data_IF_617175304122
#
_entry.id   IF_617175304122
#
_cell.length_a   1.000
_cell.length_b   1.000
_cell.length_c   1.000
_cell.angle_alpha   90.00
_cell.angle_beta   90.00
_cell.angle_gamma   90.00
#
_symmetry.space_group_name_H-M   'P 1'
#
loop_
_entity.id
_entity.type
_entity.pdbx_description
1 polymer ?
#
# COMPACT_ATOMS: atom_id res chain seq x y z
N UNK A 1 24.44 11.24 -7.87
CA UNK A 1 24.67 10.58 -6.38
C UNK A 1 23.01 10.05 -6.52
N UNK A 2 22.79 9.25 -5.64
CA UNK A 2 21.17 8.83 -5.56
C UNK A 2 20.87 9.55 -4.17
N UNK A 3 19.31 9.62 -4.49
CA UNK A 3 18.75 10.84 -3.40
C UNK A 3 18.90 9.75 -2.05
N UNK A 4 19.24 10.38 -1.24
CA UNK A 4 19.16 9.95 0.52
C UNK A 4 17.36 9.36 0.84
N UNK A 5 16.97 8.16 1.54
CA UNK A 5 15.61 7.79 1.54
C UNK A 5 14.77 8.88 2.62
N UNK A 6 15.45 9.57 3.71
CA UNK A 6 15.36 10.86 4.49
C UNK A 6 14.87 11.97 3.36
N UNK A 7 15.47 12.20 2.19
CA UNK A 7 14.69 13.16 1.12
C UNK A 7 13.22 12.75 0.16
N UNK A 8 13.69 11.00 -0.54
CA UNK A 8 12.67 10.75 -0.76
C UNK A 8 11.59 10.72 0.09
N UNK A 9 11.55 10.27 1.04
CA UNK A 9 10.39 10.11 2.25
C UNK A 9 9.85 11.59 2.40
N UNK A 10 10.86 12.39 2.66
CA UNK A 10 10.51 13.92 2.38
C UNK A 10 9.46 14.72 1.19
N UNK A 11 10.25 14.39 0.03
CA UNK A 11 8.99 14.88 -1.03
C UNK A 11 8.03 13.74 -1.44
N UNK A 12 7.59 12.42 -0.83
CA UNK A 12 6.55 11.23 -1.09
C UNK A 12 5.51 12.50 -0.06
N UNK A 13 5.75 12.58 1.25
CA UNK A 13 4.98 13.54 2.33
C UNK A 13 4.47 14.51 1.67
N UNK A 14 4.54 15.63 0.77
CA UNK A 14 3.95 16.71 0.08
C UNK A 14 3.29 15.95 -0.88
N UNK A 15 2.57 14.79 -1.01
CA UNK A 15 1.67 14.38 -1.92
C UNK A 15 0.95 13.61 -0.77
N UNK A 16 2.01 12.88 0.19
CA UNK A 16 1.39 11.87 0.79
C UNK A 16 0.33 12.57 1.79
N UNK A 17 -1.25 13.16 2.30
CA UNK A 17 -1.38 14.20 3.02
C UNK A 17 -2.99 13.03 3.58
N UNK A 18 -3.73 14.05 4.40
CA UNK A 18 -4.40 13.29 5.22
C UNK A 18 -6.18 12.97 4.41
N UNK A 19 -6.40 13.23 3.33
CA UNK A 19 -7.35 13.00 2.62
C UNK A 19 -6.85 11.80 1.72
N UNK A 20 -5.68 11.06 1.83
CA UNK A 20 -5.43 9.94 1.37
C UNK A 20 -5.75 8.56 2.49
N UNK A 21 -6.25 8.09 1.81
CA UNK A 21 -6.27 6.22 2.21
C UNK A 21 -4.94 5.91 2.91
N UNK A 22 -4.86 5.80 4.28
CA UNK A 22 -3.95 5.39 5.22
C UNK A 22 -3.19 4.07 5.11
N UNK A 23 -3.77 3.65 4.26
CA UNK A 23 -2.79 2.20 4.15
C UNK A 23 -2.03 2.65 2.27
N UNK A 24 -2.99 3.40 1.73
CA UNK A 24 -2.01 3.59 0.91
C UNK A 24 -0.74 4.51 0.92
N UNK A 25 -1.19 5.69 2.26
CA UNK A 25 0.19 6.50 2.32
C UNK A 25 1.43 5.20 3.14
N UNK A 26 0.87 4.44 4.05
CA UNK A 26 1.48 3.07 4.77
C UNK A 26 2.21 2.36 3.45
N UNK A 27 1.60 2.16 2.44
CA UNK A 27 2.09 1.11 1.27
C UNK A 27 3.08 1.57 0.97
N UNK A 28 2.88 3.16 0.13
CA UNK A 28 3.31 4.11 -0.82
C UNK A 28 4.78 4.17 -0.46
N UNK A 29 4.84 4.46 1.30
CA UNK A 29 6.61 4.80 1.93
C UNK A 29 6.85 3.52 1.86
N UNK A 30 6.40 2.29 2.20
CA UNK A 30 7.11 1.13 2.77
C UNK A 30 7.65 0.71 1.23
N UNK A 31 7.25 0.92 -0.32
CA UNK A 31 7.68 0.65 -1.27
C UNK A 31 8.70 1.46 -2.23
N UNK A 32 8.69 2.77 -0.97
CA UNK A 32 10.07 3.59 -1.24
C UNK A 32 11.21 3.85 -0.60
N UNK A 33 10.79 3.10 0.40
CA UNK A 33 11.70 2.34 1.28
C UNK A 33 12.95 1.54 0.95
N UNK A 34 11.91 0.26 1.00
CA UNK A 34 12.04 -0.73 0.35
C UNK A 34 12.84 -0.70 -1.41
N UNK A 35 12.94 -0.21 -2.35
CA UNK A 35 13.06 -0.08 -3.33
C UNK A 35 14.66 0.90 -3.45
N UNK A 36 14.21 1.67 -2.48
CA UNK A 36 15.52 3.14 -1.99
C UNK A 36 16.57 2.09 -1.80
N UNK A 37 16.33 1.08 -1.17
CA UNK A 37 17.71 0.16 -0.57
C UNK A 37 18.03 -0.59 -1.83
N UNK A 38 17.30 -0.75 -2.63
CA UNK A 38 17.71 -1.53 -3.60
C UNK A 38 18.27 -0.42 -4.89
N UNK A 39 18.70 0.96 -4.52
CA UNK A 39 18.77 1.65 -5.64
C UNK A 39 17.83 2.03 -6.24
N UNK A 40 16.80 1.94 -6.29
CA UNK A 40 15.59 2.60 -7.17
C UNK A 40 14.62 3.52 -6.39
N UNK A 41 15.02 4.84 -6.78
CA UNK A 41 14.82 5.87 -6.07
C UNK A 41 13.24 5.89 -6.43
N UNK A 42 11.92 5.69 -5.81
CA UNK A 42 10.63 5.99 -6.67
C UNK A 42 10.09 7.61 -5.93
N UNK A 43 9.57 8.25 -6.73
CA UNK A 43 8.88 9.38 -6.65
C UNK A 43 7.37 9.41 -6.45
N UNK A 44 6.66 10.09 -6.25
CA UNK A 44 5.27 10.44 -6.99
C UNK A 44 5.32 11.65 -7.26
N UNK A 45 4.10 11.16 -8.50
CA UNK A 45 3.85 12.45 -9.63
C UNK A 45 2.28 13.11 -9.40
N UNK A 46 1.47 12.27 -9.02
CA UNK A 46 -0.04 12.53 -8.33
C UNK A 46 -0.20 11.70 -7.59
N UNK A 47 -1.25 12.41 -6.45
CA UNK A 47 -1.96 11.14 -5.12
C UNK A 47 -3.28 11.76 -5.24
N UNK A 48 -3.84 12.37 -4.00
CA UNK A 48 -4.98 12.87 -3.82
C UNK A 48 -5.31 13.92 -4.94
N UNK A 49 -6.46 13.71 -5.69
CA UNK A 49 -6.27 15.30 -6.68
C UNK A 49 -8.33 15.28 -6.29
N UNK A 50 -8.65 16.82 -5.88
CA UNK A 50 -10.26 16.74 -5.28
C UNK A 50 -10.52 16.85 -7.21
N UNK A 51 -12.40 16.62 -7.17
CA UNK A 51 -12.99 16.58 -8.47
C UNK A 51 -12.86 17.91 -9.03
N UNK A 52 -12.45 19.02 -8.82
CA UNK A 52 -12.38 20.17 -9.22
C UNK A 52 -11.65 20.27 -9.97
N UNK A 53 -10.37 20.03 -9.32
CA UNK A 53 -8.60 19.52 -10.15
C UNK A 53 -9.25 18.54 -10.97
N UNK A 54 -9.91 17.54 -11.17
CA UNK A 54 -9.79 16.68 -12.53
C UNK A 54 -10.75 17.39 -13.32
N UNK A 55 -11.90 18.33 -13.47
CA UNK A 55 -12.33 18.47 -14.05
C UNK A 55 -11.91 19.63 -14.86
N UNK A 56 -10.61 20.50 -13.98
CA UNK A 56 -9.94 21.12 -14.89
C UNK A 56 -8.86 20.79 -15.69
N UNK A 57 -8.20 19.13 -15.37
CA UNK A 57 -7.53 18.87 -15.90
C UNK A 57 -8.35 17.66 -17.45
N UNK A 58 -9.46 17.68 -16.64
CA UNK A 58 -10.22 16.57 -18.38
C UNK A 58 -10.76 18.06 -19.07
N UNK A 59 -11.04 19.04 -18.99
CA UNK A 59 -10.70 20.18 -20.02
C UNK A 59 -9.48 20.30 -20.99
N UNK A 60 -8.07 20.29 -20.56
CA UNK A 60 -7.31 20.34 -21.34
C UNK A 60 -7.25 19.30 -22.45
N UNK A 61 -7.07 19.71 -23.69
CA UNK A 61 -7.04 18.97 -25.15
C UNK A 61 -8.86 18.77 -25.71
N UNK A 62 -9.41 19.81 -24.66
CA UNK A 62 -11.49 19.53 -24.61
C UNK A 62 -11.85 21.32 -25.22
N UNK A 63 -11.60 21.56 -24.31
CA UNK A 63 -12.07 23.08 -23.31
C UNK A 63 -11.19 24.00 -23.18
N UNK A 64 -9.61 23.57 -22.90
CA UNK A 64 -8.57 24.35 -22.50
C UNK A 64 -7.53 23.96 -23.64
N UNK A 65 -6.60 24.56 -23.96
CA UNK A 65 -5.51 24.35 -25.00
C UNK A 65 -4.58 23.27 -24.55
N UNK A 66 -3.78 22.18 -24.81
CA UNK A 66 -3.21 21.31 -24.43
C UNK A 66 -3.31 20.09 -24.60
N UNK A 67 -2.70 18.75 -24.78
CA UNK A 67 -2.47 17.46 -24.83
C UNK A 67 -3.42 16.92 -23.52
N UNK A 68 -4.49 16.04 -23.92
CA UNK A 68 -5.15 15.25 -23.15
C UNK A 68 -4.17 14.87 -22.30
N UNK A 69 -4.44 14.63 -21.03
CA UNK A 69 -3.64 14.04 -19.89
C UNK A 69 -4.64 13.45 -19.40
N UNK A 70 -6.02 13.39 -19.50
CA UNK A 70 -6.91 12.16 -18.94
C UNK A 70 -8.35 12.64 -19.94
N UNK A 71 -8.67 10.88 -19.29
CA UNK A 71 -10.12 10.45 -20.27
C UNK A 71 -11.40 10.96 -19.04
N UNK A 72 -10.72 10.90 -17.39
CA UNK A 72 -11.88 10.76 -16.32
C UNK A 72 -11.86 12.46 -15.97
N UNK A 73 -13.55 12.24 -15.87
CA UNK A 73 -14.01 13.69 -15.13
C UNK A 73 -13.99 13.85 -13.90
N UNK A 74 -13.83 14.45 -12.83
CA UNK A 74 -14.23 14.67 -11.87
C UNK A 74 -15.40 13.72 -11.07
N UNK A 75 -15.09 13.01 -10.08
CA UNK A 75 -15.24 11.91 -9.54
C UNK A 75 -15.35 10.56 -9.89
N UNK A 76 -14.47 10.49 -11.50
CA UNK A 76 -14.22 9.11 -12.19
C UNK A 76 -12.80 9.22 -12.12
N UNK A 77 -12.03 9.09 -11.38
CA UNK A 77 -10.86 8.98 -11.15
C UNK A 77 -10.64 8.54 -9.69
N UNK A 78 -9.67 7.65 -9.45
CA UNK A 78 -9.58 7.05 -8.24
C UNK A 78 -8.75 7.88 -7.42
N UNK A 79 -8.12 8.76 -8.24
CA UNK A 79 -7.12 10.11 -7.10
C UNK A 79 -7.81 10.96 -6.63
N UNK A 80 -9.56 10.82 -6.63
CA UNK A 80 -10.27 11.55 -6.07
C UNK A 80 -11.00 11.00 -4.99
N UNK A 81 -10.61 10.12 -4.62
CA UNK A 81 -10.80 9.06 -3.44
C UNK A 81 -10.02 9.19 -2.86
N UNK A 82 -8.48 9.37 -2.73
CA UNK A 82 -7.64 9.52 -1.98
C UNK A 82 -6.90 7.82 -2.13
N UNK A 83 -7.28 6.90 -3.09
CA UNK A 83 -6.38 5.72 -3.23
C UNK A 83 -5.63 5.13 -4.33
N UNK A 84 -5.16 5.90 -4.52
CA UNK A 84 -4.00 5.68 -5.98
C UNK A 84 -3.12 6.84 -5.89
N UNK A 85 -2.32 6.38 -6.52
CA UNK A 85 -0.65 7.06 -7.16
C UNK A 85 -0.36 6.63 -8.37
N UNK A 86 0.37 7.96 -8.80
CA UNK A 86 1.24 8.26 -9.79
C UNK A 86 2.84 7.70 -9.58
N UNK A 87 3.61 6.95 -9.76
CA UNK A 87 4.85 6.69 -9.72
C UNK A 87 5.70 7.06 -10.67
N UNK A 88 7.24 7.42 -10.83
CA UNK A 88 8.13 7.44 -11.20
C UNK A 88 9.60 7.37 -10.69
N UNK A 89 10.34 7.25 -11.24
CA UNK A 89 11.93 7.13 -10.87
C UNK A 89 12.78 7.99 -11.11
N UNK A 90 13.60 8.53 -9.59
CA UNK A 90 13.89 9.66 -9.77
C UNK A 90 15.55 9.33 -10.38
N UNK A 91 15.56 10.06 -11.47
CA UNK A 91 17.06 10.32 -11.78
C UNK A 91 17.73 11.59 -11.84
N UNK A 92 19.29 11.55 -12.31
CA UNK A 92 20.07 12.77 -11.87
C UNK A 92 20.15 13.21 -10.81
N UNK A 93 19.97 12.39 -9.82
CA UNK A 93 20.50 12.60 -8.22
C UNK A 93 19.17 13.65 -7.86
N UNK A 94 17.68 12.83 -8.20
CA UNK A 94 16.56 13.61 -7.65
C UNK A 94 16.05 14.76 -8.66
N UNK A 95 16.61 15.05 -9.79
CA UNK A 95 16.49 16.13 -10.44
C UNK A 95 15.43 15.91 -11.53
N UNK A 96 15.29 15.00 -12.08
CA UNK A 96 14.99 14.23 -13.34
C UNK A 96 13.41 12.90 -12.86
N UNK A 97 12.49 13.69 -13.76
CA UNK A 97 11.45 12.10 -13.64
C UNK A 97 11.59 11.15 -14.67
N UNK A 98 11.47 9.83 -14.61
CA UNK A 98 11.48 9.22 -15.40
C UNK A 98 10.36 8.35 -15.32
N UNK A 99 9.11 8.73 -16.34
CA UNK A 99 8.35 7.38 -16.19
C UNK A 99 8.37 6.31 -17.09
N UNK A 100 8.42 5.38 -16.12
CA UNK A 100 8.38 4.07 -16.65
C UNK A 100 7.66 2.91 -17.72
N UNK A 101 8.02 2.56 -18.61
CA UNK A 101 7.22 2.30 -19.34
C UNK A 101 7.78 0.59 -19.84
N UNK A 102 6.82 -0.77 -20.01
CA UNK A 102 7.79 -1.84 -20.53
C UNK A 102 8.38 -1.60 -21.70
N UNK A 103 9.64 -2.03 -22.27
CA UNK A 103 9.99 -4.02 -21.52
C UNK A 103 10.97 -3.63 -20.12
N UNK A 104 11.13 -2.18 -19.12
CA UNK A 104 12.04 -1.81 -18.50
C UNK A 104 12.16 -2.59 -17.31
N UNK A 105 12.79 -3.28 -16.52
CA UNK A 105 13.02 -4.50 -15.51
C UNK A 105 12.73 -3.37 -14.67
N UNK A 106 13.19 -2.17 -14.00
CA UNK A 106 12.83 -1.10 -12.97
C UNK A 106 11.36 -1.08 -12.88
N UNK A 107 10.35 -1.04 -13.85
CA UNK A 107 9.58 -1.36 -13.66
C UNK A 107 8.57 -2.71 -13.11
N UNK A 108 9.08 -3.74 -13.69
CA UNK A 108 8.59 -4.99 -12.76
C UNK A 108 8.93 -5.02 -11.51
N UNK A 109 9.98 -4.55 -11.34
CA UNK A 109 10.34 -4.13 -9.82
C UNK A 109 9.74 -3.91 -9.16
N UNK A 110 8.96 -2.24 -9.34
CA UNK A 110 8.14 -1.70 -8.98
C UNK A 110 6.84 -2.28 -8.57
N UNK A 111 6.23 -2.59 -10.10
CA UNK A 111 5.32 -3.54 -10.21
C UNK A 111 4.68 -4.88 -9.19
N UNK A 112 5.85 -5.40 -8.53
CA UNK A 112 5.81 -6.74 -7.87
C UNK A 112 5.75 -6.31 -6.49
N UNK A 113 6.47 -4.76 -6.19
CA UNK A 113 6.52 -4.51 -4.81
C UNK A 113 5.33 -3.97 -4.61
N UNK A 114 4.74 -2.93 -5.22
CA UNK A 114 2.94 -2.79 -4.93
C UNK A 114 2.13 -3.93 -5.02
N UNK A 115 2.36 -4.62 -6.22
CA UNK A 115 1.52 -6.03 -6.68
C UNK A 115 1.48 -6.89 -4.81
N UNK A 116 2.50 -6.86 -3.69
CA UNK A 116 3.06 -7.34 -2.67
C UNK A 116 1.90 -7.18 -1.74
N UNK A 117 1.49 -5.83 -1.83
CA UNK A 117 0.35 -4.74 -0.74
C UNK A 117 -0.76 -4.72 -1.17
N UNK A 118 -1.06 -5.74 -2.70
CA UNK A 118 -2.52 -6.12 -3.19
C UNK A 118 -3.05 -4.27 -4.24
N UNK A 119 -1.81 -3.90 -4.29
CA UNK A 119 -2.24 -2.60 -4.75
C UNK A 119 -2.18 -3.13 -6.36
N UNK A 120 -3.28 -2.83 -7.26
CA UNK A 120 -3.55 -2.53 -8.53
C UNK A 120 -2.90 -1.58 -9.36
N UNK A 121 -2.35 -2.49 -10.89
CA UNK A 121 -1.62 -1.93 -11.77
C UNK A 121 -2.43 -0.71 -12.94
N UNK A 122 -2.13 -0.13 -13.28
CA UNK A 122 -2.57 0.82 -14.62
C UNK A 122 -2.07 -0.36 -15.88
N UNK A 123 -1.17 -0.36 -15.70
CA UNK A 123 -0.33 -1.21 -16.63
C UNK A 123 -1.30 -2.89 -17.26
N UNK A 124 -1.85 -3.15 -16.13
CA UNK A 124 -2.61 -4.47 -16.35
C UNK A 124 -4.06 -3.83 -16.87
N UNK A 125 -4.24 -2.64 -17.49
CA UNK A 125 -5.41 -2.76 -17.79
C UNK A 125 -5.87 -2.66 -19.09
N UNK A 126 -6.53 -3.72 -20.19
CA UNK A 126 -6.55 -3.76 -21.98
C UNK A 126 -6.90 -2.87 -22.30
N UNK A 127 -6.92 -1.82 -22.26
CA UNK A 127 -7.23 -0.69 -23.07
C UNK A 127 -6.48 0.66 -22.48
N UNK A 128 -5.85 0.99 -22.81
CA UNK A 128 -5.02 2.77 -22.28
C UNK A 128 -4.23 2.12 -20.93
N UNK A 129 -3.26 1.23 -21.12
CA UNK A 129 -2.44 0.94 -20.22
C UNK A 129 -1.92 2.46 -19.59
N UNK A 130 -1.71 2.52 -18.50
CA UNK A 130 -1.45 3.56 -17.39
C UNK A 130 -0.12 3.38 -16.49
N UNK A 131 0.64 3.37 -17.02
CA UNK A 131 1.96 2.63 -16.45
C UNK A 131 2.23 3.43 -15.20
N UNK A 132 2.81 4.57 -15.07
CA UNK A 132 2.64 5.15 -13.86
C UNK A 132 1.63 5.03 -12.25
N UNK A 133 0.24 4.59 -12.61
CA UNK A 133 -1.14 4.56 -11.88
C UNK A 133 -0.68 2.94 -11.07
N UNK A 134 -0.99 3.11 -10.13
CA UNK A 134 -1.51 2.48 -8.76
C UNK A 134 -2.20 2.75 -8.26
N UNK A 135 -3.68 1.72 -7.70
CA UNK A 135 -4.63 2.14 -6.80
C UNK A 135 -4.78 0.62 -5.82
N UNK A 136 -5.44 0.73 -4.74
CA UNK A 136 -5.57 -0.11 -3.68
C UNK A 136 -6.81 -0.61 -4.47
N UNK A 137 -7.79 -0.08 -4.44
CA UNK A 137 -8.92 -0.07 -4.66
C UNK A 137 -9.92 0.56 -5.86
N UNK A 138 -10.76 -0.15 -6.63
CA UNK A 138 -12.07 0.71 -7.73
C UNK A 138 -12.68 1.33 -6.99
N UNK A 139 -12.40 2.55 -6.32
CA UNK A 139 -13.71 3.46 -5.76
C UNK A 139 -14.57 3.79 -6.59
N UNK A 140 -14.44 4.44 -7.91
CA UNK A 140 -14.93 4.72 -8.56
C UNK A 140 -16.03 3.99 -8.88
N UNK A 141 -15.65 2.50 -9.07
CA UNK A 141 -16.57 1.50 -9.76
C UNK A 141 -17.09 0.91 -8.28
N UNK A 142 -17.48 1.16 -6.65
CA UNK A 142 -17.78 0.58 -5.49
C UNK A 142 -17.35 -0.22 -5.56
N UNK A 143 -15.58 -1.03 -5.93
CA UNK A 143 -14.48 -2.00 -4.99
C UNK A 143 -14.64 -1.63 -3.89
N UNK A 144 -14.87 -3.04 -2.91
CA UNK A 144 -14.58 -2.25 -1.55
C UNK A 144 -12.88 -2.58 -0.82
N UNK A 145 -12.49 -1.50 -0.26
CA UNK A 145 -11.13 -2.05 -0.04
C UNK A 145 -10.85 -3.19 0.64
N UNK A 146 -10.10 -3.52 0.38
CA UNK A 146 -9.24 -4.97 0.18
C UNK A 146 -8.93 -4.75 1.55
N UNK A 147 -8.79 -6.04 2.40
CA UNK A 147 -8.43 -6.07 4.07
C UNK A 147 -6.78 -6.48 3.76
N UNK A 148 -6.02 -5.50 4.14
CA UNK A 148 -4.41 -6.05 3.88
C UNK A 148 -4.07 -6.29 4.23
N UNK A 149 -4.62 -7.31 5.82
CA UNK A 149 -3.58 -7.34 7.18
C UNK A 149 -3.91 -6.42 7.73
N UNK A 150 -3.69 -6.56 9.06
CA UNK A 150 -4.23 -5.50 10.20
C UNK A 150 -2.98 -4.90 10.65
N UNK A 151 -2.61 -3.60 10.99
CA UNK A 151 -1.92 -3.09 11.71
C UNK A 151 -1.34 -3.79 13.24
N UNK A 152 -0.61 -3.58 13.94
CA UNK A 152 -0.22 -3.91 14.95
C UNK A 152 -0.77 -3.15 15.70
N UNK A 153 -1.56 -3.22 17.23
CA UNK A 153 -2.31 -2.82 17.57
C UNK A 153 -2.08 -2.21 18.93
N UNK A 154 -0.18 -1.86 18.78
CA UNK A 154 0.13 -1.50 19.75
C UNK A 154 0.42 -1.60 21.14
N UNK A 155 -0.37 -3.03 21.27
CA UNK A 155 0.00 -3.99 22.59
C UNK A 155 -0.38 -5.22 22.49
N UNK A 156 0.69 -6.09 23.21
CA UNK A 156 0.57 -7.65 23.11
C UNK A 156 -0.89 -8.03 23.50
N UNK A 157 -1.17 -9.46 22.30
CA UNK A 157 -2.74 -9.89 22.55
C UNK A 157 -2.29 -11.53 23.34
N UNK A 158 -2.67 -11.61 24.59
CA UNK A 158 -2.54 -13.15 24.67
C UNK A 158 -4.03 -13.62 25.58
N UNK A 159 -3.91 -14.86 25.64
CA UNK A 159 -5.20 -15.24 27.16
C UNK A 159 -5.03 -14.61 28.12
N UNK A 160 -6.13 -13.68 28.46
CA UNK A 160 -6.75 -12.94 29.77
C UNK A 160 -6.38 -11.36 29.48
N UNK A 161 -5.64 -11.46 28.62
CA UNK A 161 -5.37 -9.54 28.33
C UNK A 161 -6.77 -8.76 28.07
N UNK A 162 -7.07 -7.79 29.05
CA UNK A 162 -8.03 -6.98 29.13
C UNK A 162 -8.39 -6.23 28.06
N UNK A 163 -9.48 -5.76 27.92
CA UNK A 163 -9.69 -5.17 26.51
C UNK A 163 -9.32 -5.34 24.57
N UNK A 164 -9.66 -6.63 24.70
CA UNK A 164 -9.07 -7.19 23.77
C UNK A 164 -10.43 -7.11 22.57
N UNK A 165 -9.78 -6.76 21.25
CA UNK A 165 -10.72 -6.38 20.17
C UNK A 165 -11.31 -7.72 19.56
N UNK A 166 -12.67 -8.49 19.45
CA UNK A 166 -12.84 -9.58 19.14
C UNK A 166 -12.69 -10.03 17.31
N UNK A 167 -12.80 -8.77 16.78
CA UNK A 167 -12.20 -8.58 15.47
C UNK A 167 -10.90 -8.92 14.83
N UNK A 168 -10.34 -8.59 15.72
CA UNK A 168 -8.92 -8.60 15.48
C UNK A 168 -8.29 -10.02 16.07
N UNK A 169 -9.21 -10.40 16.72
CA UNK A 169 -8.91 -11.82 17.23
C UNK A 169 -9.38 -13.37 16.11
N UNK A 170 -10.37 -12.28 15.78
CA UNK A 170 -11.13 -13.05 14.42
C UNK A 170 -9.87 -13.42 13.25
N UNK A 171 -9.50 -12.27 13.06
CA UNK A 171 -8.82 -12.01 11.98
C UNK A 171 -7.34 -12.64 12.45
N UNK A 172 -7.01 -13.00 13.32
CA UNK A 172 -5.34 -13.65 13.94
C UNK A 172 -5.69 -15.61 13.42
N UNK A 173 -7.64 -15.83 14.22
CA UNK A 173 -8.22 -16.92 14.24
C UNK A 173 -8.13 -17.44 12.25
N UNK A 174 -8.71 -16.64 11.77
CA UNK A 174 -8.39 -16.58 10.09
C UNK A 174 -7.09 -17.06 9.50
N UNK A 175 -5.96 -16.25 10.07
CA UNK A 175 -4.92 -16.12 9.18
C UNK A 175 -4.00 -17.89 9.72
N UNK A 176 -4.49 -18.26 11.10
CA UNK A 176 -4.15 -19.76 11.24
C UNK A 176 -5.11 -20.64 11.06
N UNK A 177 -6.12 -20.22 10.01
CA UNK A 177 -7.11 -21.17 9.73
C UNK A 177 -8.14 -21.61 10.62
N UNK A 178 -8.29 -21.14 11.87
CA UNK A 178 -8.74 -21.87 13.12
C UNK A 178 -10.50 -21.41 12.97
N UNK A 179 -11.50 -22.01 14.11
CA UNK A 179 -12.74 -21.14 13.84
C UNK A 179 -12.74 -20.46 14.44
N UNK A 180 -13.77 -19.03 13.79
CA UNK A 180 -14.05 -17.42 14.50
C UNK A 180 -14.31 -17.43 15.51
N UNK A 181 -13.72 -18.04 16.67
CA UNK A 181 -14.40 -17.91 17.87
C UNK A 181 -14.66 -15.89 18.51
N UNK A 182 -13.35 -15.59 18.61
CA UNK A 182 -13.35 -14.45 18.57
C UNK A 182 -12.51 -14.41 19.86
N UNK A 183 -12.26 -15.14 20.55
CA UNK A 183 -11.80 -15.75 21.75
C UNK A 183 -10.63 -15.67 21.90
N UNK A 184 -9.51 -15.47 22.84
CA UNK A 184 -8.06 -16.00 22.75
C UNK A 184 -7.88 -16.72 23.46
N UNK A 185 -8.65 -18.30 23.50
CA UNK A 185 -8.62 -19.20 24.34
C UNK A 185 -7.36 -19.98 24.47
N UNK A 186 -7.17 -21.30 25.60
CA UNK A 186 -5.93 -22.14 25.41
C UNK A 186 -5.41 -22.63 24.09
N UNK A 187 -6.81 -22.55 22.88
CA UNK A 187 -6.45 -23.36 21.66
C UNK A 187 -5.75 -22.63 20.73
N UNK A 188 -6.12 -21.32 20.88
CA UNK A 188 -5.09 -19.73 19.92
C UNK A 188 -4.08 -19.98 20.67
N UNK A 189 -3.48 -19.75 22.43
CA UNK A 189 -2.41 -19.89 22.67
C UNK A 189 -1.45 -20.79 22.67
N UNK A 190 -1.82 -22.25 22.55
CA UNK A 190 -0.85 -23.21 22.06
C UNK A 190 -0.85 -22.88 20.94
N UNK A 191 -1.43 -22.67 19.62
CA UNK A 191 -0.97 -22.11 18.25
C UNK A 191 -0.45 -21.22 18.05
N UNK A 192 -0.02 -20.48 18.76
CA UNK A 192 0.87 -19.42 18.55
C UNK A 192 1.91 -19.53 19.26
N UNK A 193 1.94 -20.31 20.35
CA UNK A 193 3.48 -21.24 20.69
C UNK A 193 3.85 -22.04 19.22
N UNK A 194 3.24 -22.61 18.92
CA UNK A 194 3.71 -23.87 18.02
C UNK A 194 4.19 -22.98 16.53
N UNK A 195 3.06 -21.80 16.23
CA UNK A 195 3.78 -20.84 15.29
C UNK A 195 5.15 -20.28 15.62
N UNK A 196 5.03 -19.92 16.76
CA UNK A 196 6.60 -19.15 17.19
C UNK A 196 7.54 -20.08 17.19
N UNK A 197 7.29 -21.46 17.43
CA UNK A 197 8.49 -23.10 17.40
C UNK A 197 8.85 -22.92 15.94
N UNK A 198 7.83 -22.53 15.13
CA UNK A 198 7.91 -23.27 13.42
C UNK A 198 8.69 -21.95 13.28
N UNK A 199 8.93 -20.71 13.45
CA UNK A 199 9.41 -19.70 12.82
C UNK A 199 10.45 -19.36 13.96
N UNK A 200 11.25 -20.06 14.88
CA UNK A 200 12.14 -19.60 15.35
C UNK A 200 12.04 -18.42 16.38
N UNK A 201 10.83 -18.23 16.74
CA UNK A 201 10.25 -16.89 17.67
C UNK A 201 10.79 -17.52 19.04
N UNK A 202 10.49 -16.73 20.44
CA UNK A 202 10.00 -16.89 21.39
C UNK A 202 8.67 -17.63 21.75
N UNK A 203 9.14 -18.66 22.43
CA UNK A 203 7.42 -19.52 22.21
C UNK A 203 6.48 -19.51 23.05
N UNK A 204 5.64 -18.41 23.52
CA UNK A 204 5.43 -17.77 24.86
C UNK A 204 4.05 -17.49 24.68
N UNK A 205 3.43 -18.15 23.81
CA UNK A 205 1.80 -17.53 22.95
C UNK A 205 1.25 -16.25 23.08
N UNK A 206 2.65 -15.45 23.13
CA UNK A 206 1.84 -13.90 22.51
C UNK A 206 2.37 -13.47 21.98
N UNK A 207 0.78 -12.83 21.06
CA UNK A 207 1.14 -11.85 19.66
C UNK A 207 1.75 -10.07 20.22
N UNK A 208 3.20 -10.91 19.95
CA UNK A 208 3.39 -9.42 20.01
C UNK A 208 4.08 -8.44 18.52
N UNK A 209 4.68 -7.29 18.47
CA UNK A 209 5.17 -6.88 17.43
C UNK A 209 5.60 -8.06 16.24
N UNK A 210 6.67 -8.74 17.16
CA UNK A 210 7.31 -9.99 16.27
C UNK A 210 6.53 -10.89 15.47
N UNK A 211 5.77 -11.44 16.73
CA UNK A 211 4.75 -12.38 16.21
C UNK A 211 3.61 -11.89 15.32
N UNK A 212 3.24 -10.47 15.56
CA UNK A 212 2.36 -9.71 14.42
C UNK A 212 2.99 -10.06 12.90
N UNK A 213 4.19 -9.87 12.50
CA UNK A 213 5.03 -9.10 11.50
C UNK A 213 4.75 -10.64 11.29
N UNK A 214 5.59 -11.67 12.11
CA UNK A 214 5.48 -12.89 10.91
C UNK A 214 4.05 -13.38 10.55
N UNK A 215 2.96 -13.16 11.24
CA UNK A 215 1.67 -13.51 10.62
C UNK A 215 1.08 -13.11 9.90
N UNK A 216 1.30 -11.74 10.05
CA UNK A 216 0.69 -10.89 8.66
C UNK A 216 1.52 -9.29 8.14
N UNK A 217 2.71 -9.66 8.24
CA UNK A 217 4.09 -9.19 7.62
C UNK A 217 4.19 -9.49 5.99
N UNK A 218 4.52 -9.01 5.33
CA UNK A 218 4.79 -9.59 4.05
C UNK A 218 6.10 -10.59 4.10
N UNK A 219 6.19 -11.59 3.68
CA UNK A 219 7.07 -12.72 3.40
C UNK A 219 7.99 -11.68 2.15
N UNK A 220 8.94 -11.52 2.91
CA UNK A 220 10.26 -11.93 1.77
C UNK A 220 9.88 -13.35 0.98
#
# INVERSE_FOLDING_TARGET
MTPSLDWLLAQANRKLISEMDPDVVAITRAVITELAAEGLPIGIAQAYRTKQEQDALYAIGRTRPGKIVTYAKGGKSNHNFGVAVDLFVYADGGKRAEFLAPPDPRLKRLVAAMKRYQMQWGGDWGNFPDYPHFQLYDAVNGQAKPLLGPRYPGRALYAGAKRMDRTLIRLIQKRLRLPLTGQFDGKLTHLIEQFQRQHRLTADGVIGPVTWRHLFGLRR
#
